data_IF_229840000135
#
_entry.id   IF_229840000135
#
_cell.length_a   1.000
_cell.length_b   1.000
_cell.length_c   1.000
_cell.angle_alpha   90.00
_cell.angle_beta   90.00
_cell.angle_gamma   90.00
#
_symmetry.space_group_name_H-M   'P 1'
#
loop_
_entity.id
_entity.type
_entity.pdbx_description
1 polymer ?
#
# COMPACT_ATOMS: atom_id res chain seq x y z
N UNK A 1 10.46 -33.55 26.16
CA UNK A 1 9.39 -33.03 26.58
C UNK A 1 9.44 -31.41 27.58
N UNK A 2 10.38 -31.38 28.09
CA UNK A 2 10.25 -30.20 29.11
C UNK A 2 10.87 -29.12 28.04
N UNK A 3 11.37 -28.85 26.56
CA UNK A 3 11.51 -28.03 25.82
C UNK A 3 10.52 -27.56 24.75
N UNK A 4 9.58 -28.82 24.65
CA UNK A 4 8.26 -28.76 24.22
C UNK A 4 7.35 -27.88 25.08
N UNK A 5 7.00 -28.35 26.68
CA UNK A 5 5.87 -27.69 26.57
C UNK A 5 6.49 -26.22 27.44
N UNK A 6 7.80 -25.58 27.80
CA UNK A 6 8.30 -24.43 27.69
C UNK A 6 8.00 -23.81 26.59
N UNK A 7 8.58 -24.05 25.06
CA UNK A 7 7.76 -23.20 23.85
C UNK A 7 6.30 -23.42 23.53
N UNK A 8 5.58 -23.96 23.99
CA UNK A 8 4.39 -24.39 23.94
C UNK A 8 3.35 -23.29 25.39
N UNK A 9 3.86 -23.34 25.91
CA UNK A 9 3.19 -22.06 27.06
C UNK A 9 4.28 -20.81 27.06
N UNK A 10 5.10 -20.40 26.84
CA UNK A 10 5.64 -19.35 26.48
C UNK A 10 5.12 -18.64 25.08
N UNK A 11 5.07 -19.30 23.96
CA UNK A 11 4.17 -18.79 22.82
C UNK A 11 2.73 -18.49 23.14
N UNK A 12 2.23 -19.18 23.40
CA UNK A 12 0.58 -19.44 24.23
C UNK A 12 0.52 -17.87 24.75
N UNK A 13 1.11 -17.64 25.79
CA UNK A 13 0.99 -16.44 26.80
C UNK A 13 1.45 -15.00 25.79
N UNK A 14 2.54 -15.22 25.05
CA UNK A 14 2.85 -14.38 23.89
C UNK A 14 1.91 -14.21 23.07
N UNK A 15 1.19 -15.24 22.65
CA UNK A 15 0.22 -14.62 21.78
C UNK A 15 -1.12 -14.40 22.14
N UNK A 16 -1.48 -14.68 23.63
CA UNK A 16 -2.72 -14.47 24.35
C UNK A 16 -2.61 -12.67 24.33
N UNK A 17 -1.10 -12.24 25.03
CA UNK A 17 -0.88 -10.92 25.29
C UNK A 17 -0.94 -10.01 24.05
N UNK A 18 -0.50 -10.91 23.01
CA UNK A 18 -0.58 -10.25 21.27
C UNK A 18 -1.88 -9.70 21.13
N UNK A 19 -2.98 -10.45 21.15
CA UNK A 19 -4.15 -10.92 20.37
C UNK A 19 -4.82 -9.79 21.93
N UNK A 20 -4.65 -9.65 22.69
CA UNK A 20 -5.78 -8.74 23.60
C UNK A 20 -5.39 -7.66 23.61
N UNK A 21 -3.74 -7.18 23.54
CA UNK A 21 -3.58 -5.82 23.07
C UNK A 21 -3.68 -5.53 21.55
N UNK A 22 -3.89 -5.80 20.39
CA UNK A 22 -4.30 -5.27 19.02
C UNK A 22 -6.48 -5.57 19.17
N UNK A 23 -7.08 -6.21 20.84
CA UNK A 23 -7.77 -5.89 20.36
C UNK A 23 -8.37 -4.68 21.08
N UNK A 24 -7.76 -4.54 22.27
CA UNK A 24 -8.57 -3.35 22.90
C UNK A 24 -8.01 -1.90 22.31
N UNK A 25 -6.54 -1.64 21.89
CA UNK A 25 -6.14 -0.90 20.55
C UNK A 25 -6.62 -1.14 19.43
N UNK A 26 -7.31 -1.95 19.00
CA UNK A 26 -8.74 -1.55 17.92
C UNK A 26 -10.03 -0.74 18.09
N UNK A 27 -10.08 -1.46 19.34
CA UNK A 27 -11.69 -0.95 20.36
C UNK A 27 -11.51 0.45 20.69
N UNK A 28 -10.66 1.13 21.42
CA UNK A 28 -9.96 1.77 21.84
C UNK A 28 -9.73 3.05 20.60
N UNK A 29 -9.08 3.01 19.34
CA UNK A 29 -8.62 3.95 18.12
C UNK A 29 -10.39 4.03 17.39
N UNK A 30 -11.03 3.15 17.27
CA UNK A 30 -12.18 2.76 16.86
C UNK A 30 -13.04 4.02 17.36
N UNK A 31 -13.53 3.49 18.54
CA UNK A 31 -14.25 4.86 19.16
C UNK A 31 -13.83 6.47 19.49
N UNK A 32 -12.01 6.17 19.74
CA UNK A 32 -11.68 7.67 19.74
C UNK A 32 -11.94 8.08 18.45
N UNK A 33 -11.38 7.80 16.75
CA UNK A 33 -11.34 8.53 15.76
C UNK A 33 -12.87 8.38 15.62
N UNK A 34 -14.21 7.50 16.21
CA UNK A 34 -15.36 8.07 15.78
C UNK A 34 -16.11 8.49 16.53
N UNK A 35 -15.84 9.47 17.41
CA UNK A 35 -16.15 10.53 19.01
C UNK A 35 -16.75 11.64 17.95
N UNK A 36 -17.71 12.34 18.45
CA UNK A 36 -18.21 13.64 17.57
C UNK A 36 -17.86 14.72 18.87
N UNK A 37 -17.73 15.96 18.52
CA UNK A 37 -17.93 17.00 19.53
C UNK A 37 -19.67 17.07 20.22
N UNK A 38 -19.70 17.70 21.01
CA UNK A 38 -20.78 18.03 21.83
C UNK A 38 -22.26 18.35 20.79
N UNK A 39 -21.38 19.22 20.27
CA UNK A 39 -22.01 20.25 18.83
C UNK A 39 -22.35 19.50 17.35
N UNK A 40 -22.03 18.15 17.20
CA UNK A 40 -21.91 17.52 16.23
C UNK A 40 -20.96 17.41 14.86
N UNK A 41 -20.74 19.02 15.10
CA UNK A 41 -19.97 19.75 14.10
C UNK A 41 -18.44 19.30 13.85
N UNK A 42 -17.72 19.10 14.67
CA UNK A 42 -16.30 18.31 14.21
C UNK A 42 -16.10 17.48 15.36
N UNK A 43 -15.26 16.80 15.54
CA UNK A 43 -14.31 15.61 16.03
C UNK A 43 -13.80 15.66 17.12
N UNK A 44 -14.01 14.94 18.16
CA UNK A 44 -13.63 15.59 19.65
C UNK A 44 -12.11 15.29 19.51
N UNK A 45 -11.25 14.22 18.96
CA UNK A 45 -10.33 13.71 19.44
C UNK A 45 -9.65 14.06 17.91
N UNK A 46 -8.10 14.89 17.97
CA UNK A 46 -6.85 14.51 16.64
C UNK A 46 -6.61 13.08 16.25
N UNK A 47 -6.33 12.65 14.97
CA UNK A 47 -5.44 11.32 14.90
C UNK A 47 -4.31 11.22 15.63
N UNK A 48 -3.50 11.88 16.25
CA UNK A 48 -1.83 11.89 16.77
C UNK A 48 -2.19 11.64 18.52
N UNK A 49 -3.74 12.83 18.58
CA UNK A 49 -3.91 12.05 20.15
C UNK A 49 -4.47 10.38 20.20
N UNK A 50 -5.48 9.91 19.18
CA UNK A 50 -5.81 8.79 19.88
C UNK A 50 -4.28 7.79 19.16
N UNK A 51 -3.27 7.81 18.51
CA UNK A 51 -2.31 7.04 18.60
C UNK A 51 -1.49 7.69 19.54
N UNK A 52 -1.57 8.49 20.37
CA UNK A 52 -0.65 8.41 22.11
C UNK A 52 -1.31 7.80 22.72
N UNK A 53 -2.78 7.27 22.90
CA UNK A 53 -3.85 6.86 23.70
C UNK A 53 -3.34 5.45 23.52
N UNK A 54 -3.48 5.06 22.74
CA UNK A 54 -2.93 3.40 22.55
C UNK A 54 -1.42 2.83 22.26
N UNK A 55 -0.61 3.49 22.91
CA UNK A 55 0.80 3.50 22.89
C UNK A 55 1.20 2.21 23.93
N UNK A 56 0.33 2.08 25.02
CA UNK A 56 0.55 1.17 26.18
C UNK A 56 -0.03 -0.26 25.45
N UNK A 57 -1.12 -0.02 24.81
CA UNK A 57 -1.03 -1.43 24.16
C UNK A 57 -0.07 -1.83 22.53
N UNK A 58 0.37 -1.03 22.18
CA UNK A 58 1.81 -1.28 21.59
C UNK A 58 2.88 -2.01 22.18
N UNK A 59 3.25 -1.38 22.73
CA UNK A 59 4.28 -1.72 24.06
C UNK A 59 4.29 -3.32 24.60
N UNK A 60 2.72 -3.26 24.91
CA UNK A 60 2.20 -5.05 25.35
C UNK A 60 2.24 -6.00 24.26
N UNK A 61 2.13 -5.08 23.08
CA UNK A 61 1.89 -6.43 21.61
C UNK A 61 3.25 -6.21 21.40
N UNK A 62 4.29 -5.44 21.39
CA UNK A 62 5.63 -5.91 21.40
C UNK A 62 6.31 -6.80 22.33
N UNK A 63 5.67 -7.21 23.74
CA UNK A 63 6.26 -8.13 24.44
C UNK A 63 5.42 -9.19 24.11
N UNK A 64 4.43 -9.64 23.69
CA UNK A 64 3.97 -10.50 23.42
C UNK A 64 4.55 -11.02 22.09
N UNK A 65 4.58 -10.35 21.21
CA UNK A 65 5.49 -11.15 19.89
C UNK A 65 6.81 -11.23 20.12
N UNK A 66 7.66 -10.94 21.40
CA UNK A 66 8.92 -11.12 21.92
C UNK A 66 8.89 -12.69 22.82
N UNK A 67 7.48 -12.90 23.23
CA UNK A 67 7.37 -14.15 23.88
C UNK A 67 6.98 -14.91 23.20
N UNK A 68 6.29 -14.80 21.66
CA UNK A 68 5.99 -15.84 20.71
C UNK A 68 7.32 -16.58 20.35
N UNK A 69 7.75 -15.10 19.98
CA UNK A 69 9.33 -15.45 18.74
C UNK A 69 10.48 -16.04 20.09
N UNK A 70 10.35 -16.06 21.40
CA UNK A 70 11.49 -17.12 22.16
C UNK A 70 10.81 -18.42 21.86
N UNK A 71 9.52 -18.28 22.26
CA UNK A 71 8.68 -19.77 21.68
C UNK A 71 9.61 -20.43 20.56
N UNK A 72 8.85 -20.04 19.49
CA UNK A 72 9.45 -20.16 17.95
C UNK A 72 10.92 -20.80 18.56
N UNK A 73 11.78 -20.05 18.57
CA UNK A 73 13.44 -20.36 18.85
C UNK A 73 13.17 -21.68 19.64
N UNK A 74 12.58 -22.03 21.08
CA UNK A 74 12.68 -22.96 21.77
C UNK A 74 12.44 -24.02 20.95
N UNK A 75 11.18 -23.68 20.07
CA UNK A 75 10.50 -24.95 19.32
C UNK A 75 11.93 -25.53 18.11
N UNK A 76 12.44 -24.37 17.51
CA UNK A 76 13.16 -24.96 16.94
C UNK A 76 14.37 -25.78 17.02
N UNK A 77 15.04 -25.06 18.02
CA UNK A 77 15.92 -26.28 19.61
C UNK A 77 15.59 -27.46 20.27
N UNK A 78 14.30 -27.68 20.22
CA UNK A 78 14.13 -28.96 20.33
C UNK A 78 14.20 -29.93 19.00
N UNK A 79 13.73 -29.14 18.01
CA UNK A 79 13.33 -30.16 16.43
C UNK A 79 14.50 -30.46 16.39
N UNK A 80 15.62 -29.47 16.32
CA UNK A 80 16.91 -29.88 15.99
C UNK A 80 17.34 -30.59 16.91
N UNK A 81 17.79 -30.91 18.40
CA UNK A 81 18.16 -31.86 19.07
C UNK A 81 17.30 -33.24 19.17
N UNK A 82 15.80 -32.79 18.99
CA UNK A 82 15.21 -34.41 18.62
C UNK A 82 15.79 -35.15 17.38
N UNK A 83 15.79 -33.85 16.16
CA UNK A 83 16.27 -35.21 14.53
C UNK A 83 17.93 -35.33 14.75
N UNK A 84 18.78 -34.55 15.99
CA UNK A 84 20.05 -35.25 15.97
C UNK A 84 20.33 -36.41 17.40
N UNK A 85 19.47 -36.67 17.78
CA UNK A 85 19.77 -37.69 19.14
C UNK A 85 18.69 -38.04 19.07
N UNK A 86 17.51 -38.52 17.87
CA UNK A 86 16.64 -39.86 17.61
C UNK A 86 17.77 -40.88 17.25
N UNK A 87 17.54 -41.58 17.86
CA UNK A 87 17.41 -42.80 17.26
C UNK A 87 16.17 -43.42 16.36
N UNK A 88 16.29 -43.91 15.58
CA UNK A 88 15.29 -44.47 14.48
C UNK A 88 14.47 -45.86 15.54
N UNK A 89 13.21 -45.57 15.94
CA UNK A 89 12.82 -46.82 16.63
C UNK A 89 11.59 -47.12 15.68
N UNK A 90 11.79 -48.26 15.89
CA UNK A 90 10.33 -49.45 14.87
C UNK A 90 9.66 -49.60 15.80
N UNK A 91 9.16 -48.92 15.39
CA UNK A 91 7.36 -48.76 16.61
C UNK A 91 6.16 -49.71 15.15
N UNK A 92 5.79 -50.51 15.89
CA UNK A 92 4.49 -50.97 15.11
C UNK A 92 3.01 -50.35 15.51
N UNK A 93 3.06 -49.69 14.84
CA UNK A 93 1.79 -48.69 15.39
C UNK A 93 0.32 -49.13 13.99
N UNK A 94 -0.31 -49.79 14.74
CA UNK A 94 -1.61 -50.74 14.23
C UNK A 94 -2.16 -49.24 13.36
N UNK A 95 -1.43 -48.63 12.34
CA UNK A 95 -2.23 -47.53 11.22
C UNK A 95 -3.56 -48.87 10.78
N UNK A 96 -4.81 -48.46 11.04
CA UNK A 96 -5.91 -48.61 10.02
C UNK A 96 -5.74 -48.17 8.58
N UNK A 97 -5.02 -49.01 8.12
CA UNK A 97 -4.52 -48.73 6.69
C UNK A 97 -6.15 -48.27 5.80
N UNK A 98 -6.35 -46.84 5.03
CA UNK A 98 -7.55 -46.99 4.84
C UNK A 98 -7.22 -47.55 3.68
N UNK A 99 -9.04 -48.19 3.33
CA UNK A 99 -9.21 -49.47 2.17
C UNK A 99 -8.53 -48.62 0.66
N UNK A 100 -8.11 -49.45 0.79
CA UNK A 100 -7.08 -49.30 -0.95
C UNK A 100 -8.27 -48.17 -1.51
N UNK A 101 -7.54 -47.04 -1.69
CA UNK A 101 -9.24 -46.31 -2.55
C UNK A 101 -9.09 -46.76 -3.78
N UNK A 102 -10.09 -47.31 -4.74
CA UNK A 102 -10.57 -48.31 -5.54
C UNK A 102 -9.35 -48.31 -6.87
N UNK A 103 -8.27 -49.01 -6.79
CA UNK A 103 -7.34 -48.82 -7.94
C UNK A 103 -8.00 -48.25 -9.03
N UNK A 104 -7.84 -46.63 -9.88
CA UNK A 104 -8.42 -46.23 -10.76
C UNK A 104 -8.29 -44.71 -10.16
N UNK A 105 -7.50 -43.90 -10.57
CA UNK A 105 -7.59 -42.11 -10.40
C UNK A 105 -8.14 -41.76 -11.35
N UNK A 106 -9.69 -40.72 -10.97
CA UNK A 106 -10.18 -40.23 -11.74
C UNK A 106 -9.93 -39.54 -12.79
N UNK A 107 -10.15 -40.20 -13.85
CA UNK A 107 -9.39 -40.14 -15.07
C UNK A 107 -10.15 -38.03 -15.18
N UNK A 108 -9.28 -37.29 -16.27
CA UNK A 108 -9.43 -36.20 -16.62
C UNK A 108 -11.26 -36.12 -16.93
N UNK A 109 -11.19 -36.52 -17.24
CA UNK A 109 -12.84 -36.60 -17.93
C UNK A 109 -13.88 -36.54 -16.65
N UNK A 110 -13.54 -37.61 -15.96
CA UNK A 110 -14.33 -38.33 -14.81
C UNK A 110 -14.55 -37.00 -14.15
N UNK A 111 -13.37 -36.35 -13.81
CA UNK A 111 -12.80 -35.21 -12.75
C UNK A 111 -13.69 -34.02 -13.45
N UNK A 112 -13.69 -33.41 -14.54
CA UNK A 112 -14.43 -32.61 -15.51
C UNK A 112 -16.08 -32.69 -15.47
N UNK A 113 -16.46 -34.15 -15.49
CA UNK A 113 -17.45 -33.76 -15.76
C UNK A 113 -18.24 -35.14 -14.57
N UNK A 114 -17.89 -35.19 -13.57
CA UNK A 114 -18.62 -35.35 -12.19
C UNK A 114 -19.38 -34.43 -11.55
N UNK A 115 -20.69 -34.51 -11.21
CA UNK A 115 -21.97 -33.62 -10.62
C UNK A 115 -21.36 -32.71 -10.12
N UNK A 116 -20.67 -32.47 -9.06
CA UNK A 116 -20.11 -31.53 -8.19
C UNK A 116 -19.63 -30.54 -9.15
N UNK A 117 -18.53 -31.27 -9.80
CA UNK A 117 -17.69 -30.25 -10.66
C UNK A 117 -17.97 -29.57 -11.88
N UNK A 118 -19.65 -30.22 -12.65
CA UNK A 118 -20.16 -29.87 -13.74
C UNK A 118 -20.77 -28.57 -13.22
N UNK A 119 -21.46 -29.07 -12.22
CA UNK A 119 -22.28 -27.82 -11.30
C UNK A 119 -21.91 -26.62 -11.04
N UNK A 120 -20.55 -26.72 -10.17
CA UNK A 120 -19.50 -25.71 -10.16
C UNK A 120 -19.47 -24.88 -11.26
N UNK A 121 -18.93 -25.60 -12.02
CA UNK A 121 -18.40 -24.83 -13.62
C UNK A 121 -19.76 -24.27 -14.05
N UNK A 122 -20.78 -24.65 -14.24
CA UNK A 122 -21.89 -24.32 -14.94
C UNK A 122 -22.13 -22.81 -14.01
N UNK A 123 -22.33 -22.89 -12.39
CA UNK A 123 -22.64 -21.62 -11.71
C UNK A 123 -21.54 -20.66 -11.79
N UNK A 124 -20.29 -20.98 -12.44
CA UNK A 124 -19.54 -20.01 -12.65
C UNK A 124 -19.55 -19.27 -14.11
N UNK A 125 -19.84 -19.91 -14.68
CA UNK A 125 -20.46 -19.59 -16.19
C UNK A 125 -21.68 -18.46 -16.32
N UNK A 126 -22.42 -19.00 -15.36
CA UNK A 126 -23.46 -18.50 -15.12
C UNK A 126 -23.42 -16.59 -14.48
N UNK A 127 -22.22 -17.28 -13.70
CA UNK A 127 -21.73 -15.62 -12.58
C UNK A 127 -20.99 -14.57 -14.18
N UNK A 128 -20.19 -15.31 -14.81
CA UNK A 128 -19.58 -14.97 -15.79
C UNK A 128 -20.62 -13.95 -16.92
N UNK A 129 -21.48 -14.29 -17.76
CA UNK A 129 -23.00 -14.50 -17.93
C UNK A 129 -23.29 -12.82 -16.82
N UNK A 130 -23.89 -13.14 -15.67
CA UNK A 130 -24.28 -12.03 -15.31
C UNK A 130 -23.39 -10.38 -15.72
N UNK A 131 -22.10 -10.60 -15.63
CA UNK A 131 -21.56 -9.25 -15.80
C UNK A 131 -21.98 -8.72 -17.12
N UNK A 132 -22.70 -9.77 -18.26
CA UNK A 132 -22.89 -9.02 -19.41
C UNK A 132 -24.08 -9.24 -19.94
N UNK A 133 -25.16 -9.67 -19.03
CA UNK A 133 -26.34 -9.41 -19.56
C UNK A 133 -26.95 -8.05 -19.42
N UNK A 134 -27.89 -7.41 -20.23
CA UNK A 134 -28.89 -6.55 -20.16
C UNK A 134 -29.30 -6.58 -18.55
N UNK A 135 -29.56 -5.07 -18.12
CA UNK A 135 -30.11 -4.62 -16.46
C UNK A 135 -31.75 -5.64 -16.08
N UNK A 136 -32.62 -6.07 -17.10
CA UNK A 136 -33.52 -7.23 -16.66
C UNK A 136 -32.99 -8.72 -16.79
N UNK A 137 -31.81 -9.04 -17.18
CA UNK A 137 -31.10 -10.62 -17.22
C UNK A 137 -30.73 -11.33 -15.97
N UNK A 138 -29.82 -9.89 -15.50
CA UNK A 138 -29.41 -10.15 -13.92
C UNK A 138 -30.55 -11.19 -12.67
N UNK A 139 -31.67 -10.42 -12.67
CA UNK A 139 -32.63 -11.26 -11.58
C UNK A 139 -32.40 -12.57 -12.23
N UNK A 140 -32.55 -12.90 -13.56
CA UNK A 140 -32.68 -14.54 -13.90
C UNK A 140 -31.36 -15.07 -14.04
N UNK A 141 -30.66 -14.86 -14.14
CA UNK A 141 -29.25 -15.28 -13.87
C UNK A 141 -28.76 -15.52 -12.32
N UNK A 142 -29.67 -14.98 -11.31
CA UNK A 142 -29.76 -15.02 -10.12
C UNK A 142 -30.46 -16.03 -9.43
N UNK A 143 -31.45 -16.03 -10.13
CA UNK A 143 -32.52 -17.69 -10.03
C UNK A 143 -31.64 -18.78 -10.43
N UNK A 144 -31.16 -18.22 -11.90
CA UNK A 144 -30.41 -19.63 -12.21
C UNK A 144 -29.37 -20.15 -11.56
N UNK A 145 -28.98 -19.13 -11.04
CA UNK A 145 -27.38 -19.48 -10.00
C UNK A 145 -28.15 -20.25 -8.75
N UNK A 146 -29.27 -19.71 -8.14
CA UNK A 146 -29.64 -20.21 -6.75
C UNK A 146 -30.11 -21.52 -7.35
N UNK A 147 -30.76 -21.84 -8.19
CA UNK A 147 -31.56 -23.30 -8.51
C UNK A 147 -30.45 -24.03 -8.51
N UNK A 148 -29.53 -23.69 -9.42
CA UNK A 148 -28.48 -24.45 -9.88
C UNK A 148 -27.67 -24.68 -8.26
N UNK A 149 -27.15 -24.15 -7.83
CA UNK A 149 -26.51 -24.35 -6.28
C UNK A 149 -27.47 -25.15 -5.69
N UNK A 150 -28.79 -25.33 -5.48
CA UNK A 150 -29.76 -25.87 -4.43
C UNK A 150 -29.17 -27.65 -5.42
N UNK A 151 -29.93 -27.57 -6.31
CA UNK A 151 -29.62 -28.54 -7.53
C UNK A 151 -28.02 -29.58 -7.04
N UNK A 152 -27.19 -28.56 -7.39
CA UNK A 152 -25.84 -29.73 -6.84
C UNK A 152 -25.28 -29.97 -5.68
N UNK A 153 -26.07 -28.58 -4.52
CA UNK A 153 -26.30 -29.67 -3.35
C UNK A 153 -26.99 -30.73 -2.85
N UNK A 154 -28.18 -30.90 -3.82
CA UNK A 154 -28.88 -31.65 -3.54
C UNK A 154 -28.18 -32.99 -4.36
N UNK A 155 -27.68 -32.75 -5.25
CA UNK A 155 -27.06 -33.68 -5.99
C UNK A 155 -25.74 -34.66 -5.68
N UNK A 156 -25.47 -33.39 -5.22
CA UNK A 156 -23.93 -33.56 -3.84
C UNK A 156 -24.49 -34.75 -2.82
N UNK A 157 -25.68 -34.24 -1.67
CA UNK A 157 -25.92 -34.85 -0.42
C UNK A 157 -26.86 -36.30 -1.54
N UNK A 158 -26.84 -36.78 -2.73
CA UNK A 158 -27.57 -37.81 -3.09
C UNK A 158 -26.43 -38.87 -3.79
N UNK A 159 -25.54 -37.95 -3.95
CA UNK A 159 -24.00 -38.49 -4.27
C UNK A 159 -23.18 -40.21 -3.29
N UNK A 160 -23.30 -41.45 -3.73
CA UNK A 160 -22.59 -42.58 -3.49
C UNK A 160 -21.25 -41.75 -2.86
N UNK A 161 -20.69 -40.44 -3.12
CA UNK A 161 -18.92 -40.66 -3.12
C UNK A 161 -18.89 -39.43 -2.10
N UNK A 162 -18.71 -39.47 -0.80
CA UNK A 162 -18.64 -38.78 0.38
C UNK A 162 -17.37 -37.27 0.26
N UNK A 163 -17.85 -36.17 0.41
CA UNK A 163 -16.94 -35.22 0.43
C UNK A 163 -15.65 -34.96 0.62
N UNK A 164 -15.18 -36.69 2.19
CA UNK A 164 -14.08 -36.44 2.15
C UNK A 164 -13.49 -37.52 0.92
N UNK A 165 -14.30 -38.60 0.18
CA UNK A 165 -13.31 -39.44 -0.38
C UNK A 165 -12.93 -38.84 -1.63
N UNK A 166 -14.15 -37.54 -2.05
CA UNK A 166 -13.91 -36.63 -3.49
C UNK A 166 -12.50 -35.93 -3.26
N UNK A 167 -12.00 -35.65 -2.08
CA UNK A 167 -11.15 -34.23 -1.79
C UNK A 167 -10.00 -35.09 -1.79
N UNK A 168 -9.95 -36.77 -1.15
CA UNK A 168 -8.86 -37.26 -0.68
C UNK A 168 -8.37 -37.60 -2.49
N UNK A 169 -9.17 -38.45 -3.53
CA UNK A 169 -9.29 -38.58 -4.59
C UNK A 169 -8.56 -37.21 -5.59
N UNK A 170 -9.32 -36.21 -5.22
CA UNK A 170 -8.41 -35.19 -6.53
C UNK A 170 -7.14 -34.59 -5.27
N UNK A 171 -6.95 -34.71 -4.22
CA UNK A 171 -5.69 -34.92 -4.03
C UNK A 171 -4.31 -35.51 -4.23
N UNK A 172 -4.83 -36.99 -4.91
CA UNK A 172 -3.79 -38.03 -4.84
C UNK A 172 -3.87 -38.10 -6.62
N UNK A 173 -4.84 -37.13 -7.25
CA UNK A 173 -4.38 -37.09 -8.60
C UNK A 173 -3.91 -35.46 -8.60
N UNK A 174 -2.57 -35.58 -9.24
CA UNK A 174 -2.19 -34.80 -9.41
C UNK A 174 -2.38 -32.87 -10.14
N UNK A 175 -2.47 -34.15 -11.51
CA UNK A 175 -3.10 -33.27 -12.85
C UNK A 175 -4.41 -33.06 -13.20
N UNK A 176 -5.34 -33.09 -12.22
CA UNK A 176 -6.45 -32.71 -12.03
C UNK A 176 -6.69 -31.99 -11.21
N UNK A 177 -5.89 -31.83 -10.05
CA UNK A 177 -5.98 -30.97 -8.84
C UNK A 177 -5.20 -29.48 -9.78
N UNK A 178 -4.16 -29.53 -9.99
CA UNK A 178 -3.15 -29.13 -10.78
C UNK A 178 -3.91 -28.16 -11.92
N UNK A 179 -4.55 -28.67 -12.95
CA UNK A 179 -5.55 -28.16 -13.42
C UNK A 179 -6.76 -27.13 -12.96
N UNK A 180 -7.41 -28.00 -11.99
CA UNK A 180 -8.69 -27.26 -11.48
C UNK A 180 -7.75 -26.17 -10.57
N UNK A 181 -7.05 -26.10 -9.77
CA UNK A 181 -6.21 -24.99 -9.17
C UNK A 181 -6.29 -23.15 -10.20
N UNK A 182 -5.30 -24.44 -11.54
CA UNK A 182 -5.28 -22.93 -12.27
C UNK A 182 -6.37 -22.35 -12.77
N UNK A 183 -7.41 -23.00 -13.15
CA UNK A 183 -8.89 -22.90 -13.48
C UNK A 183 -9.35 -22.08 -12.95
N UNK A 184 -9.23 -22.38 -11.57
CA UNK A 184 -9.70 -21.50 -10.52
C UNK A 184 -9.04 -19.79 -10.59
N UNK A 185 -7.79 -20.09 -10.77
CA UNK A 185 -7.11 -18.68 -10.50
C UNK A 185 -7.08 -18.08 -11.74
N UNK A 186 -7.81 -18.04 -13.32
CA UNK A 186 -7.35 -17.97 -14.40
C UNK A 186 -8.97 -17.17 -14.25
N UNK A 187 -10.17 -17.93 -13.71
CA UNK A 187 -11.35 -17.41 -14.00
C UNK A 187 -11.19 -16.11 -12.76
N UNK A 188 -10.59 -15.88 -11.31
CA UNK A 188 -10.09 -15.16 -10.56
C UNK A 188 -10.20 -13.85 -11.15
N UNK A 189 -8.56 -14.00 -12.21
CA UNK A 189 -7.64 -13.32 -12.73
C UNK A 189 -9.03 -12.50 -13.37
N UNK A 190 -9.65 -13.50 -14.60
CA UNK A 190 -10.62 -13.17 -15.58
C UNK A 190 -11.56 -12.20 -15.25
N UNK A 191 -11.92 -12.59 -13.95
CA UNK A 191 -13.03 -11.47 -13.31
C UNK A 191 -12.80 -10.23 -12.85
N UNK A 192 -10.96 -10.04 -12.30
CA UNK A 192 -10.71 -8.59 -12.15
C UNK A 192 -10.21 -8.24 -13.43
N UNK A 193 -9.41 -8.82 -14.12
CA UNK A 193 -8.38 -7.85 -15.56
C UNK A 193 -9.77 -7.06 -16.37
N UNK A 194 -10.83 -8.56 -16.54
CA UNK A 194 -11.78 -8.08 -17.93
C UNK A 194 -12.44 -6.61 -17.95
N UNK A 195 -13.12 -6.86 -16.97
CA UNK A 195 -14.30 -5.66 -16.39
C UNK A 195 -13.00 -4.40 -16.42
N UNK A 196 -11.72 -4.02 -15.84
CA UNK A 196 -11.40 -3.14 -16.05
C UNK A 196 -10.54 -2.77 -17.43
N UNK A 197 -10.69 -3.70 -18.45
CA UNK A 197 -10.49 -3.75 -19.45
C UNK A 197 -11.53 -3.06 -20.52
N UNK A 198 -12.70 -3.33 -20.38
CA UNK A 198 -13.80 -3.21 -21.20
C UNK A 198 -14.66 -1.79 -20.34
N UNK A 199 -14.33 -1.41 -19.67
CA UNK A 199 -15.16 -0.39 -18.37
C UNK A 199 -14.41 1.10 -19.61
N UNK A 200 -15.28 1.43 -20.50
CA UNK A 200 -15.37 2.89 -20.90
C UNK A 200 -14.92 4.04 -19.40
N UNK A 201 -13.74 4.34 -18.89
CA UNK A 201 -13.61 5.25 -18.01
C UNK A 201 -13.92 6.40 -17.85
N UNK A 202 -14.10 7.08 -19.07
CA UNK A 202 -14.15 8.50 -19.08
C UNK A 202 -16.05 8.77 -19.44
N UNK A 203 -16.74 8.04 -19.68
CA UNK A 203 -18.09 8.44 -20.22
C UNK A 203 -19.03 7.76 -19.33
N UNK A 204 -18.25 7.44 -18.16
CA UNK A 204 -19.85 6.95 -16.79
C UNK A 204 -19.22 7.64 -15.87
N UNK A 205 -18.25 8.95 -15.62
CA UNK A 205 -18.41 9.50 -14.35
C UNK A 205 -18.69 10.77 -14.28
N UNK A 206 -20.10 10.67 -13.24
CA UNK A 206 -20.21 12.38 -12.72
C UNK A 206 -19.57 12.92 -11.97
N UNK A 207 -19.30 14.26 -11.65
CA UNK A 207 -18.54 15.03 -10.75
C UNK A 207 -16.94 15.09 -10.85
N UNK A 208 -16.48 14.46 -9.78
CA UNK A 208 -15.01 14.73 -9.75
C UNK A 208 -14.34 13.36 -10.61
N UNK A 209 -13.45 13.86 -11.46
CA UNK A 209 -12.85 13.22 -12.18
C UNK A 209 -11.04 13.44 -11.86
N UNK A 210 -10.92 11.83 -11.52
CA UNK A 210 -9.01 12.37 -11.42
C UNK A 210 -8.44 12.44 -12.45
N UNK A 211 -7.46 13.54 -12.47
CA UNK A 211 -6.49 13.87 -13.23
C UNK A 211 -4.95 13.13 -13.63
N UNK A 212 -4.98 12.68 -14.52
CA UNK A 212 -4.22 12.12 -14.94
C UNK A 212 -2.40 12.41 -14.31
N UNK A 213 -1.91 11.54 -13.89
CA UNK A 213 -0.37 11.62 -13.83
C UNK A 213 0.38 12.16 -14.44
N UNK A 214 1.32 13.03 -14.32
CA UNK A 214 2.49 13.47 -14.83
C UNK A 214 3.81 12.29 -14.89
N UNK A 215 4.65 12.24 -15.54
CA UNK A 215 5.44 10.61 -15.94
C UNK A 215 5.95 10.86 -14.21
N UNK A 216 6.62 11.83 -13.85
CA UNK A 216 7.49 12.19 -12.17
C UNK A 216 6.12 11.90 -11.41
N UNK A 217 4.57 12.00 -11.04
CA UNK A 217 3.81 11.50 -10.31
C UNK A 217 3.39 10.51 -10.39
N UNK A 218 3.62 9.19 -11.54
CA UNK A 218 3.37 8.05 -11.88
C UNK A 218 4.98 7.10 -11.39
N UNK A 219 5.88 8.06 -11.30
CA UNK A 219 7.24 7.28 -10.20
C UNK A 219 6.84 7.23 -8.89
N UNK A 220 6.62 8.57 -8.57
CA UNK A 220 6.23 8.51 -7.24
C UNK A 220 4.90 7.48 -6.71
N UNK A 221 4.29 7.25 -7.08
CA UNK A 221 2.70 6.28 -7.28
C UNK A 221 3.60 4.62 -6.77
N UNK A 222 4.44 4.73 -7.97
CA UNK A 222 5.01 3.14 -7.74
C UNK A 222 5.95 2.99 -6.53
N UNK A 223 6.49 3.89 -6.27
CA UNK A 223 7.08 4.52 -4.70
C UNK A 223 6.26 4.07 -4.16
N UNK A 224 4.87 4.72 -3.40
CA UNK A 224 4.25 4.58 -2.67
C UNK A 224 3.84 3.05 -2.62
N UNK A 225 3.62 2.54 -3.85
CA UNK A 225 3.53 1.05 -3.27
C UNK A 225 4.59 0.17 -3.04
N UNK A 226 5.51 0.23 -3.64
CA UNK A 226 6.89 -0.44 -3.31
C UNK A 226 7.51 -0.38 -1.58
N UNK A 227 7.06 0.99 -1.11
CA UNK A 227 7.30 1.41 0.05
C UNK A 227 6.57 0.54 0.67
N UNK A 228 5.11 0.50 0.49
CA UNK A 228 4.11 -0.13 1.13
C UNK A 228 3.41 0.23 1.94
N UNK A 229 3.38 2.54 1.50
CA UNK A 229 2.58 3.08 2.26
C UNK A 229 0.99 2.68 2.55
N UNK A 230 0.61 2.14 1.22
CA UNK A 230 -0.88 1.70 1.24
C UNK A 230 -1.41 0.69 2.65
N UNK A 231 -0.05 0.64 3.63
CA UNK A 231 -0.61 -0.67 4.32
C UNK A 231 -0.82 0.15 5.61
N UNK A 232 0.01 1.15 6.01
CA UNK A 232 -0.48 2.27 6.68
C UNK A 232 -1.34 3.24 7.08
N UNK A 233 -1.62 3.73 5.27
CA UNK A 233 -2.45 5.00 4.86
C UNK A 233 -3.69 4.39 4.03
N UNK A 234 -5.05 4.94 4.11
CA UNK A 234 -5.84 4.91 2.96
C UNK A 234 -6.03 5.96 2.22
N UNK A 235 -6.44 5.53 0.77
CA UNK A 235 -6.65 6.95 0.12
C UNK A 235 -8.10 6.85 -0.75
N UNK A 236 -9.29 6.74 0.43
CA UNK A 236 -10.51 6.82 0.30
C UNK A 236 -11.67 7.65 1.55
N UNK A 237 -12.31 8.03 1.33
CA UNK A 237 -12.58 8.75 2.40
C UNK A 237 -14.20 8.21 2.45
N UNK A 238 -14.63 7.85 3.40
CA UNK A 238 -15.81 7.16 3.48
C UNK A 238 -16.95 7.18 4.04
N UNK A 239 -18.19 6.71 3.45
CA UNK A 239 -19.34 7.74 4.13
C UNK A 239 -19.96 7.83 4.99
N UNK A 240 -19.02 7.51 6.34
CA UNK A 240 -19.48 7.64 7.36
C UNK A 240 -18.68 9.03 7.75
N UNK A 241 -19.93 9.92 8.93
CA UNK A 241 -19.73 10.76 9.02
C UNK A 241 -18.43 11.06 10.03
N UNK A 242 -17.82 10.42 10.65
CA UNK A 242 -16.04 10.93 11.09
C UNK A 242 -15.57 10.91 10.25
N UNK A 243 -15.55 10.28 8.99
CA UNK A 243 -14.34 10.18 7.78
C UNK A 243 -14.64 11.55 7.26
N UNK A 244 -16.03 11.70 6.90
CA UNK A 244 -16.45 12.99 5.94
C UNK A 244 -15.79 14.36 7.43
N UNK A 245 -16.06 14.54 8.63
CA UNK A 245 -15.83 15.13 9.25
C UNK A 245 -14.12 15.55 9.64
N UNK A 246 -13.55 14.38 8.80
CA UNK A 246 -12.19 14.55 9.46
C UNK A 246 -11.37 14.88 7.95
N UNK A 247 -11.84 14.38 6.95
CA UNK A 247 -10.85 14.47 5.88
C UNK A 247 -11.74 15.73 4.51
N UNK A 248 -13.07 15.61 4.55
CA UNK A 248 -13.80 16.02 3.87
C UNK A 248 -13.65 18.01 3.58
N UNK A 249 -14.08 18.30 2.11
CA UNK A 249 -14.11 19.68 2.23
C UNK A 249 -15.17 20.83 3.07
N UNK A 250 -14.58 21.42 3.76
CA UNK A 250 -15.65 21.83 5.00
C UNK A 250 -16.68 22.29 4.29
N UNK A 251 -17.83 22.43 4.89
CA UNK A 251 -19.81 22.99 4.52
C UNK A 251 -19.95 22.20 3.07
N UNK A 252 -18.88 20.79 2.39
CA UNK A 252 -19.46 20.39 1.70
C UNK A 252 -20.31 18.98 2.36
N UNK A 253 -21.78 19.09 2.32
CA UNK A 253 -22.37 17.55 2.48
C UNK A 253 -22.04 16.26 1.72
N UNK A 254 -21.58 15.22 2.08
CA UNK A 254 -21.56 13.95 1.83
C UNK A 254 -20.26 14.03 0.39
N UNK A 255 -19.17 14.50 1.12
CA UNK A 255 -17.79 15.24 0.64
C UNK A 255 -17.27 13.80 0.47
N UNK A 256 -17.47 12.46 0.73
CA UNK A 256 -16.96 11.36 0.57
C UNK A 256 -16.31 10.68 -0.98
N UNK A 257 -15.15 9.88 -1.16
CA UNK A 257 -14.61 9.79 -2.16
C UNK A 257 -15.47 8.92 -3.34
N UNK A 258 -15.49 9.50 -4.50
CA UNK A 258 -16.29 9.17 -5.61
C UNK A 258 -15.46 8.19 -6.46
N UNK A 259 -15.88 7.04 -6.64
CA UNK A 259 -14.93 6.24 -8.06
C UNK A 259 -14.42 7.02 -8.95
N UNK A 260 -14.42 8.34 -9.32
CA UNK A 260 -13.44 9.08 -10.39
C UNK A 260 -12.83 9.30 -9.62
N UNK A 261 -12.45 9.76 -8.56
CA UNK A 261 -11.33 10.22 -8.01
C UNK A 261 -10.03 9.26 -8.05
N UNK A 262 -10.10 7.88 -8.34
CA UNK A 262 -9.00 6.97 -8.26
C UNK A 262 -9.27 5.83 -9.72
N UNK A 263 -9.61 6.61 -10.76
CA UNK A 263 -10.50 5.39 -11.50
C UNK A 263 -9.44 5.15 -12.27
N UNK A 264 -7.85 5.93 -12.90
CA UNK A 264 -7.20 5.67 -13.19
C UNK A 264 -5.79 4.73 -12.38
N UNK A 265 -6.15 4.63 -10.70
CA UNK A 265 -5.38 3.75 -10.40
C UNK A 265 -5.26 2.47 -10.75
N UNK A 266 -4.76 1.68 -10.60
CA UNK A 266 -4.41 0.13 -10.89
C UNK A 266 -3.09 -0.26 -10.34
N UNK A 267 -2.85 -0.84 -9.54
CA UNK A 267 -4.75 -1.36 -8.75
C UNK A 267 -4.89 -0.05 -7.60
N UNK A 268 -6.23 -0.14 -7.35
CA UNK A 268 -6.82 0.82 -6.71
C UNK A 268 -6.13 0.97 -5.29
N UNK A 269 -5.38 2.47 -4.65
CA UNK A 269 -4.43 2.32 -3.51
C UNK A 269 -5.69 3.04 -2.10
N UNK A 270 -7.03 2.00 -2.08
CA UNK A 270 -8.05 2.82 -1.41
C UNK A 270 -7.61 2.57 0.23
N UNK A 271 -6.62 1.46 0.49
CA UNK A 271 -6.67 1.04 1.77
C UNK A 271 -7.79 0.15 2.57
N UNK A 272 -7.16 -0.68 3.30
CA UNK A 272 -7.88 -0.97 4.41
C UNK A 272 -7.47 -1.11 5.60
N UNK A 273 -6.71 -0.13 6.24
CA UNK A 273 -5.89 0.27 7.47
C UNK A 273 -5.67 1.74 7.42
N UNK A 274 -5.65 2.27 8.69
CA UNK A 274 -5.45 3.76 9.01
C UNK A 274 -4.51 3.56 10.12
N UNK A 275 -3.57 2.68 10.36
CA UNK A 275 -2.55 3.30 11.35
C UNK A 275 -2.06 5.11 10.98
N UNK A 276 -1.69 5.21 9.70
CA UNK A 276 -1.40 6.75 9.25
C UNK A 276 -3.35 7.06 9.02
N UNK A 277 -3.15 8.41 8.69
CA UNK A 277 -4.57 9.64 7.88
C UNK A 277 -4.68 8.88 7.06
N UNK A 278 -5.82 9.02 6.30
CA UNK A 278 -6.29 8.96 4.72
C UNK A 278 -5.51 9.71 4.38
N UNK A 279 -5.21 9.56 3.09
CA UNK A 279 -4.26 10.27 2.20
C UNK A 279 -5.21 10.81 0.53
N UNK A 280 -6.15 10.29 0.36
CA UNK A 280 -7.13 10.53 -0.81
C UNK A 280 -7.36 12.27 -1.21
N UNK A 281 -6.66 13.18 -0.45
CA UNK A 281 -7.31 14.47 0.05
C UNK A 281 -5.68 15.04 -0.20
N UNK A 282 -4.27 14.46 0.19
CA UNK A 282 -3.30 14.66 0.73
C UNK A 282 -2.64 16.24 -0.32
N UNK A 283 -2.64 16.27 -1.55
CA UNK A 283 -2.66 17.69 -2.14
C UNK A 283 -2.96 18.77 -2.83
N UNK A 284 -4.98 18.29 -2.29
CA UNK A 284 -6.01 19.19 -2.70
C UNK A 284 -6.61 20.16 -2.08
N UNK A 285 -6.96 21.22 -2.62
CA UNK A 285 -7.24 22.39 -2.00
C UNK A 285 -7.85 21.61 -0.47
N UNK A 286 -7.67 22.96 0.11
CA UNK A 286 -8.09 22.88 1.47
C UNK A 286 -9.17 22.29 2.16
N UNK A 287 -9.37 21.11 3.33
CA UNK A 287 -10.30 20.50 4.21
C UNK A 287 -10.41 21.84 5.14
N UNK A 288 -11.49 23.03 4.85
CA UNK A 288 -11.56 24.02 5.76
C UNK A 288 -12.67 23.57 6.76
N UNK A 289 -12.64 24.19 8.22
CA UNK A 289 -13.79 24.30 8.97
C UNK A 289 -14.18 22.98 9.91
N UNK A 290 -13.45 22.04 9.93
CA UNK A 290 -13.32 21.24 11.12
C UNK A 290 -12.05 21.43 12.31
N UNK A 291 -12.04 21.21 13.72
CA UNK A 291 -11.37 21.67 14.36
C UNK A 291 -9.78 20.95 14.34
N UNK A 292 -9.70 19.96 13.75
CA UNK A 292 -9.03 19.37 13.60
C UNK A 292 -8.68 18.90 11.93
N UNK A 293 -9.58 19.42 11.19
CA UNK A 293 -9.63 19.38 9.62
C UNK A 293 -7.94 20.33 9.15
N UNK A 294 -7.23 19.70 8.66
CA UNK A 294 -5.86 20.53 7.84
C UNK A 294 -6.27 21.95 7.49
N UNK A 295 -5.80 22.99 7.58
CA UNK A 295 -5.64 24.23 7.45
C UNK A 295 -4.77 24.38 6.01
N UNK A 296 -4.91 23.44 5.09
CA UNK A 296 -4.31 23.85 3.60
C UNK A 296 -3.59 22.72 3.47
N UNK A 297 -3.70 22.59 2.06
CA UNK A 297 -2.22 22.12 1.63
C UNK A 297 -0.92 21.81 2.00
N UNK A 298 -0.52 20.91 2.24
CA UNK A 298 0.80 20.32 2.98
C UNK A 298 1.83 20.70 1.68
N UNK A 299 2.83 21.74 2.07
CA UNK A 299 4.21 22.16 0.97
C UNK A 299 5.07 20.99 1.27
N UNK A 300 5.60 21.26 -0.26
CA UNK A 300 6.92 19.92 -0.20
C UNK A 300 7.65 20.03 0.70
N UNK A 301 7.78 21.32 1.45
CA UNK A 301 9.14 21.16 2.66
C UNK A 301 8.96 20.26 3.92
N UNK A 302 7.13 20.26 3.86
CA UNK A 302 6.83 19.50 5.19
C UNK A 302 6.81 18.20 4.76
N UNK A 303 6.35 17.72 3.15
CA UNK A 303 6.52 16.35 3.16
C UNK A 303 7.71 15.60 2.74
N UNK A 304 8.92 16.74 2.49
CA UNK A 304 10.31 16.50 2.75
C UNK A 304 10.62 16.23 4.56
N UNK A 305 10.17 16.88 4.60
CA UNK A 305 10.66 16.93 6.16
C UNK A 305 10.28 15.18 7.41
N UNK A 306 8.63 15.50 7.00
CA UNK A 306 8.27 14.29 6.92
C UNK A 306 8.75 13.12 6.89
N UNK A 307 9.19 12.74 5.64
CA UNK A 307 9.59 11.60 5.43
C UNK A 307 11.14 11.20 5.77
N UNK A 308 11.69 12.28 5.99
CA UNK A 308 13.02 12.73 6.69
C UNK A 308 12.72 11.94 8.69
N UNK A 309 12.27 12.98 9.08
CA UNK A 309 11.99 12.50 10.17
C UNK A 309 10.21 12.86 10.48
N UNK A 310 9.47 11.83 10.76
CA UNK A 310 7.69 12.21 11.14
C UNK A 310 7.81 12.85 12.32
N UNK A 311 8.10 12.47 13.26
CA UNK A 311 8.30 13.40 14.47
C UNK A 311 8.25 14.22 15.04
N UNK A 312 9.30 14.69 14.10
CA UNK A 312 9.87 16.43 13.18
C UNK A 312 8.86 17.47 13.25
N UNK A 313 7.87 16.80 12.63
CA UNK A 313 6.54 17.30 11.57
C UNK A 313 5.13 17.12 12.10
N UNK A 314 5.00 15.94 12.89
CA UNK A 314 3.98 15.18 13.92
C UNK A 314 4.55 14.79 14.86
N UNK A 315 4.68 16.11 16.40
CA UNK A 315 4.89 14.87 17.54
C UNK A 315 4.07 13.78 17.89
N UNK A 316 4.73 12.74 17.86
CA UNK A 316 3.86 11.39 18.56
C UNK A 316 3.42 10.40 17.76
N UNK A 317 4.31 10.75 16.36
CA UNK A 317 4.20 9.92 14.34
C UNK A 317 4.74 8.34 15.26
N UNK A 318 3.49 7.49 14.70
CA UNK A 318 4.69 6.52 14.83
C UNK A 318 5.04 5.64 13.72
N UNK A 319 4.69 6.47 12.59
CA UNK A 319 5.35 6.69 10.70
C UNK A 319 6.76 6.35 10.92
N UNK A 320 7.64 5.26 10.53
CA UNK A 320 8.81 5.47 10.28
C UNK A 320 9.47 6.17 9.32
N UNK A 321 10.85 6.82 9.88
CA UNK A 321 12.07 7.50 8.93
C UNK A 321 11.97 6.42 7.62
N UNK A 322 12.23 7.43 6.74
CA UNK A 322 12.42 6.61 4.90
C UNK A 322 13.84 7.40 5.06
N UNK A 323 15.19 7.50 5.42
CA UNK A 323 16.42 8.11 5.06
C UNK A 323 16.54 7.48 3.54
N UNK A 324 16.02 5.77 3.09
CA UNK A 324 16.51 5.61 1.68
C UNK A 324 16.45 6.31 0.60
N UNK A 325 14.63 6.93 0.65
CA UNK A 325 14.14 7.52 -0.21
C UNK A 325 15.31 9.24 -0.92
N UNK A 326 16.25 9.59 0.51
CA UNK A 326 17.19 10.62 0.36
C UNK A 326 18.31 10.19 -0.62
N UNK A 327 18.88 9.15 -0.75
CA UNK A 327 19.79 8.40 -1.10
C UNK A 327 19.42 7.79 -2.58
N UNK A 328 18.40 6.86 -2.88
CA UNK A 328 18.50 6.12 -3.90
C UNK A 328 18.05 6.83 -4.81
N UNK A 329 18.38 6.85 -6.25
CA UNK A 329 17.82 7.40 -7.88
C UNK A 329 16.56 6.94 -8.03
N UNK A 330 16.01 7.91 -8.29
CA UNK A 330 14.13 7.75 -9.57
C UNK A 330 14.90 7.12 -10.85
N UNK A 331 14.29 6.00 -11.06
CA UNK A 331 14.32 5.11 -12.17
C UNK A 331 13.25 6.01 -13.51
N UNK A 332 14.02 7.57 -14.01
CA UNK A 332 13.53 7.98 -15.07
C UNK A 332 13.24 6.74 -16.19
N UNK A 333 14.69 6.15 -16.59
CA UNK A 333 14.49 5.17 -18.04
C UNK A 333 13.40 4.11 -18.43
N UNK A 334 12.45 3.61 -16.57
CA UNK A 334 11.79 2.57 -16.69
C UNK A 334 9.85 3.34 -17.12
N UNK A 335 10.03 4.93 -17.24
CA UNK A 335 8.83 5.90 -17.40
C UNK A 335 8.29 5.53 -18.58
N UNK A 336 8.46 5.52 -19.84
CA UNK A 336 8.11 5.52 -21.25
C UNK A 336 7.55 3.91 -21.16
N UNK A 337 8.07 2.79 -20.66
CA UNK A 337 7.28 1.37 -20.62
C UNK A 337 6.30 1.38 -19.65
N UNK A 338 6.08 2.18 -18.16
CA UNK A 338 5.49 2.23 -17.32
C UNK A 338 4.14 3.15 -17.69
N UNK A 339 4.63 4.45 -18.54
CA UNK A 339 2.86 4.74 -19.24
C UNK A 339 2.25 3.65 -20.57
N UNK A 340 3.24 3.44 -21.67
CA UNK A 340 2.97 2.92 -22.02
C UNK A 340 2.17 1.48 -22.10
N UNK A 341 2.47 0.62 -20.62
CA UNK A 341 1.51 -0.35 -20.05
C UNK A 341 0.51 0.46 -19.28
N UNK A 342 0.18 1.66 -18.99
CA UNK A 342 -1.05 2.22 -18.27
C UNK A 342 -1.82 2.74 -19.49
N UNK A 343 -1.40 2.68 -20.71
CA UNK A 343 -2.60 3.42 -22.18
C UNK A 343 -2.98 1.66 -22.18
N UNK A 344 -2.21 0.92 -22.38
CA UNK A 344 -2.72 -0.57 -23.02
C UNK A 344 -3.67 -0.72 -21.44
N UNK A 345 -3.75 -0.59 -20.57
CA UNK A 345 -5.29 -1.07 -19.90
C UNK A 345 -6.06 0.39 -19.41
N UNK A 346 -6.09 1.25 -20.15
CA UNK A 346 -7.12 2.18 -20.95
C UNK A 346 -6.81 3.64 -20.10
N UNK A 347 -5.78 3.89 -19.19
CA UNK A 347 -5.26 5.13 -18.93
C UNK A 347 -5.11 6.07 -20.26
N UNK A 348 -5.87 7.12 -20.59
CA UNK A 348 -5.88 8.02 -21.50
C UNK A 348 -4.98 8.79 -21.66
N UNK A 349 -3.65 8.04 -21.44
CA UNK A 349 -2.33 8.90 -21.51
C UNK A 349 -2.14 9.22 -22.74
N UNK A 350 -1.91 11.09 -23.22
CA UNK A 350 -1.29 11.79 -24.78
C UNK A 350 0.20 10.90 -25.10
N UNK A 351 -0.16 10.98 -26.79
CA UNK A 351 0.59 10.55 -27.44
C UNK A 351 1.92 11.03 -27.04
N UNK A 352 2.65 10.42 -26.29
CA UNK A 352 4.41 11.46 -26.01
C UNK A 352 5.17 10.35 -26.69
N UNK A 353 6.24 10.90 -26.86
CA UNK A 353 8.20 10.17 -27.58
C UNK A 353 8.22 9.89 -25.88
N UNK A 354 9.66 9.51 -26.38
CA UNK A 354 10.26 8.99 -24.65
C UNK A 354 11.34 10.29 -24.52
N UNK A 355 12.04 11.09 -25.53
CA UNK A 355 12.46 12.38 -24.69
C UNK A 355 11.17 12.90 -23.67
N UNK A 356 10.10 13.56 -24.59
CA UNK A 356 9.12 14.18 -24.08
C UNK A 356 8.64 13.61 -22.45
N UNK A 357 8.35 12.24 -22.32
CA UNK A 357 8.09 11.66 -20.78
C UNK A 357 9.06 11.99 -19.76
N UNK A 358 10.62 12.00 -20.65
CA UNK A 358 12.22 11.96 -19.34
C UNK A 358 12.14 13.71 -19.50
N UNK A 359 12.15 14.47 -20.34
CA UNK A 359 12.13 15.93 -19.91
C UNK A 359 11.33 16.25 -19.07
N UNK A 360 9.70 15.78 -19.62
CA UNK A 360 8.62 16.72 -18.39
C UNK A 360 8.97 15.97 -17.09
N UNK A 361 9.25 14.55 -17.04
CA UNK A 361 9.53 13.94 -15.42
C UNK A 361 10.96 14.73 -15.17
N UNK A 362 11.78 15.32 -15.55
CA UNK A 362 12.89 15.87 -14.96
C UNK A 362 12.85 17.40 -14.79
N UNK A 363 12.20 17.70 -15.60
CA UNK A 363 11.32 19.63 -15.29
C UNK A 363 10.67 19.49 -14.49
N UNK A 364 9.84 18.94 -13.85
CA UNK A 364 8.53 18.63 -12.89
C UNK A 364 9.54 17.96 -11.60
N UNK A 365 10.56 17.45 -11.65
CA UNK A 365 11.47 17.08 -10.54
C UNK A 365 12.69 18.09 -10.51
N UNK A 366 12.75 19.10 -11.35
CA UNK A 366 13.58 20.05 -10.74
C UNK A 366 13.25 21.12 -10.30
N UNK A 367 11.83 21.42 -10.78
CA UNK A 367 10.84 22.42 -10.52
C UNK A 367 10.49 22.22 -8.72
N UNK A 368 10.37 20.86 -7.64
CA UNK A 368 9.98 20.61 -6.95
C UNK A 368 11.68 20.89 -6.13
N UNK A 369 12.41 20.54 -6.71
CA UNK A 369 13.74 20.36 -6.21
C UNK A 369 13.88 21.85 -5.70
N UNK A 370 14.06 22.94 -6.73
CA UNK A 370 14.32 23.96 -6.68
C UNK A 370 13.54 25.01 -5.56
N UNK A 371 11.68 24.99 -5.48
CA UNK A 371 11.50 25.21 -4.41
C UNK A 371 11.71 24.87 -2.69
N UNK A 372 12.37 23.20 -2.74
CA UNK A 372 13.03 23.02 -1.48
C UNK A 372 14.48 23.68 -1.27
N UNK A 373 15.09 23.49 -2.18
CA UNK A 373 16.26 24.72 -2.16
C UNK A 373 16.20 26.31 -1.80
N UNK A 374 15.72 26.80 -2.14
CA UNK A 374 14.42 27.97 -1.85
C UNK A 374 14.14 28.16 -0.54
N UNK A 375 12.92 26.84 -0.04
CA UNK A 375 12.70 26.45 1.25
C UNK A 375 13.68 26.49 2.31
N UNK A 376 15.16 26.15 1.79
CA UNK A 376 16.47 26.71 2.79
C UNK A 376 16.33 24.72 3.71
N UNK A 377 15.86 24.06 2.21
CA UNK A 377 16.34 22.16 2.50
C UNK A 377 17.82 22.34 2.99
N UNK A 378 18.34 21.46 3.82
CA UNK A 378 19.59 21.06 3.90
C UNK A 378 19.55 19.24 2.89
N UNK A 379 20.53 19.68 2.06
CA UNK A 379 21.00 18.60 1.40
C UNK A 379 22.02 18.72 0.39
N UNK A 380 22.95 18.11 0.26
CA UNK A 380 22.88 16.44 1.13
C UNK A 380 22.72 16.42 2.62
N UNK A 381 22.30 15.81 3.28
CA UNK A 381 22.07 15.58 4.99
C UNK A 381 23.51 15.26 5.63
N UNK A 382 24.07 15.42 7.03
CA UNK A 382 24.89 15.09 7.48
C UNK A 382 25.79 13.10 7.46
N UNK A 383 24.60 13.12 7.50
CA UNK A 383 24.39 11.31 7.45
C UNK A 383 24.77 11.14 5.92
N UNK A 384 23.92 11.58 4.98
CA UNK A 384 24.56 11.32 3.69
C UNK A 384 26.21 11.98 3.01
N UNK A 385 26.86 12.81 3.92
CA UNK A 385 27.99 13.04 3.97
C UNK A 385 29.08 12.41 5.18
N UNK A 386 28.29 11.37 5.32
CA UNK A 386 29.11 10.44 6.37
C UNK A 386 29.58 11.36 7.75
N UNK A 387 29.26 12.20 8.28
CA UNK A 387 29.00 13.07 9.28
C UNK A 387 28.17 12.44 10.42
N UNK A 388 28.83 11.80 11.36
CA UNK A 388 28.36 11.87 13.02
C UNK A 388 28.70 12.56 13.78
N UNK A 389 28.06 13.72 14.12
CA UNK A 389 28.34 14.52 15.32
C UNK A 389 28.18 14.29 16.22
N UNK A 390 27.58 13.09 17.06
CA UNK A 390 28.05 12.32 18.41
C UNK A 390 28.59 11.71 18.09
N UNK A 391 29.60 11.17 17.25
CA UNK A 391 30.95 10.18 17.53
C UNK A 391 31.76 12.04 17.34
N UNK A 392 31.50 12.45 16.74
CA UNK A 392 32.64 14.22 16.42
C UNK A 392 33.27 14.91 17.63
N UNK A 393 31.50 15.16 17.73
CA UNK A 393 31.44 15.43 19.41
C UNK A 393 32.73 14.76 20.83
N UNK A 394 32.30 13.24 20.45
CA UNK A 394 32.98 12.92 21.04
C UNK A 394 34.07 12.36 21.41
N UNK A 395 34.97 12.96 20.44
CA UNK A 395 36.58 13.10 19.91
C UNK A 395 36.84 14.24 19.81
N UNK A 396 36.06 15.11 20.60
CA UNK A 396 36.26 16.73 21.12
C UNK A 396 36.02 18.07 20.31
N UNK A 397 35.09 17.32 18.92
CA UNK A 397 35.37 18.91 17.76
C UNK A 397 34.40 19.48 18.47
N UNK A 398 34.03 20.71 18.40
CA UNK A 398 33.02 21.84 18.16
C UNK A 398 32.14 21.67 17.10
N UNK A 399 30.86 22.50 17.84
CA UNK A 399 29.79 22.34 16.90
C UNK A 399 29.81 23.16 15.52
N UNK A 400 31.06 23.91 15.69
CA UNK A 400 31.24 24.80 14.73
C UNK A 400 32.42 24.25 14.00
N UNK A 401 33.51 23.30 13.90
CA UNK A 401 34.05 22.90 13.57
C UNK A 401 33.27 21.44 12.47
N UNK A 402 32.56 21.25 13.09
CA UNK A 402 31.45 19.95 12.54
C UNK A 402 30.75 20.55 11.48
N UNK A 403 30.48 21.66 12.03
CA UNK A 403 29.62 22.51 10.64
C UNK A 403 30.15 22.75 9.63
N UNK A 404 31.91 23.38 9.73
CA UNK A 404 32.53 24.03 8.65
C UNK A 404 32.71 22.04 8.13
N UNK A 405 33.35 21.28 8.38
CA UNK A 405 33.58 20.25 7.71
C UNK A 405 32.07 19.34 7.07
N UNK A 406 31.18 19.49 7.19
CA UNK A 406 29.62 19.23 6.80
C UNK A 406 29.68 20.21 5.31
N UNK A 407 30.12 21.57 5.46
CA UNK A 407 29.93 22.38 4.68
C UNK A 407 30.97 21.83 3.55
N UNK A 408 32.23 21.92 3.76
CA UNK A 408 33.30 21.43 3.29
C UNK A 408 33.03 19.82 1.96
N UNK A 409 32.73 18.99 2.94
CA UNK A 409 32.08 17.76 2.11
C UNK A 409 30.43 18.27 1.10
N UNK A 410 30.22 19.08 1.33
CA UNK A 410 28.65 19.10 0.71
C UNK A 410 29.36 19.71 -0.62
N UNK A 411 30.26 21.03 -0.34
CA UNK A 411 30.96 21.50 -1.70
C UNK A 411 31.08 20.56 -2.74
N UNK A 412 32.33 19.64 -1.85
CA UNK A 412 33.07 18.39 -2.89
C UNK A 412 31.75 17.27 -3.06
N UNK A 413 30.81 17.11 -2.91
CA UNK A 413 29.44 16.41 -3.15
C UNK A 413 28.85 16.71 -4.18
N UNK A 414 28.50 18.13 -4.40
CA UNK A 414 27.98 19.22 -5.31
C UNK A 414 28.44 19.39 -6.33
N UNK A 415 30.13 18.56 -6.08
CA UNK A 415 31.03 19.52 -7.50
C UNK A 415 31.19 20.91 -7.38
N UNK A 416 30.78 21.52 -6.49
CA UNK A 416 30.83 23.16 -6.53
C UNK A 416 32.15 23.12 -5.51
N UNK A 417 33.24 24.13 -6.17
CA UNK A 417 34.14 25.04 -5.26
C UNK A 417 33.98 26.25 -5.35
N UNK A 418 33.45 27.00 -4.14
CA UNK A 418 33.32 28.73 -3.53
C UNK A 418 34.55 29.12 -4.05
N UNK A 419 35.57 28.68 -3.38
CA UNK A 419 37.20 29.25 -3.49
C UNK A 419 37.27 29.53 -5.01
N UNK A 420 36.98 29.03 -5.78
CA UNK A 420 37.31 28.72 -7.08
C UNK A 420 36.94 30.21 -8.11
N UNK A 421 35.23 29.38 -7.61
CA UNK A 421 34.46 30.17 -8.64
C UNK A 421 34.55 31.88 -7.93
N UNK A 422 35.37 32.19 -7.13
CA UNK A 422 35.45 33.70 -5.96
C UNK A 422 36.84 33.68 -6.87
N UNK A 423 37.58 33.26 -7.06
CA UNK A 423 39.72 33.50 -7.61
C UNK A 423 38.87 33.71 -9.01
N UNK A 424 37.59 32.99 -9.66
CA UNK A 424 37.22 33.54 -11.37
C UNK A 424 36.57 34.56 -11.48
N UNK A 425 36.79 35.56 -10.00
CA UNK A 425 35.80 36.90 -10.65
C UNK A 425 34.30 37.25 -9.75
N UNK A 426 33.92 35.26 -9.41
CA UNK A 426 31.82 35.55 -9.31
C UNK A 426 31.52 36.25 -7.75
N UNK A 427 30.54 36.72 -7.81
CA UNK A 427 30.27 37.37 -6.56
C UNK A 427 29.86 36.69 -6.00
N UNK A 428 29.14 36.54 -4.43
CA UNK A 428 28.77 35.44 -3.37
C UNK A 428 27.57 35.32 -3.66
N UNK A 429 26.62 35.87 -4.40
CA UNK A 429 25.57 35.91 -4.77
C UNK A 429 25.22 35.17 -6.43
N UNK A 430 26.26 35.30 -7.32
CA UNK A 430 26.80 34.28 -8.30
C UNK A 430 27.10 32.55 -7.56
N UNK A 431 28.26 32.37 -6.24
CA UNK A 431 28.27 31.50 -5.39
C UNK A 431 27.43 30.88 -5.23
N UNK A 432 26.52 31.75 -4.59
CA UNK A 432 24.93 30.64 -3.43
C UNK A 432 23.66 30.27 -4.85
N UNK A 433 24.02 30.93 -6.06
CA UNK A 433 23.26 30.50 -7.03
C UNK A 433 24.03 29.08 -7.60
N UNK A 434 25.00 28.86 -7.70
CA UNK A 434 25.79 28.34 -8.17
C UNK A 434 25.78 26.69 -7.54
N UNK A 435 25.44 27.05 -6.10
CA UNK A 435 25.02 25.95 -4.50
C UNK A 435 23.96 25.33 -4.89
N UNK A 436 23.01 27.00 -4.91
CA UNK A 436 21.76 26.51 -4.81
C UNK A 436 21.41 25.72 -6.27
N UNK A 437 21.66 25.89 -7.51
CA UNK A 437 21.65 25.29 -8.78
C UNK A 437 21.82 23.73 -8.52
N UNK A 438 23.35 23.49 -8.15
CA UNK A 438 23.37 21.99 -7.66
C UNK A 438 23.11 21.55 -6.82
N UNK A 439 22.81 22.05 -5.77
CA UNK A 439 21.44 21.58 -4.95
C UNK A 439 19.99 20.44 -5.22
N UNK A 440 19.77 21.88 -5.84
CA UNK A 440 18.01 21.36 -7.09
C UNK A 440 18.88 20.27 -8.02
N UNK A 441 19.85 20.35 -8.70
CA UNK A 441 20.37 19.19 -9.62
C UNK A 441 20.10 17.84 -8.90
N UNK A 442 21.27 17.61 -8.19
CA UNK A 442 21.42 16.13 -7.55
C UNK A 442 19.93 15.96 -6.85
N UNK A 443 19.31 17.19 -5.79
CA UNK A 443 18.12 16.43 -5.33
C UNK A 443 17.11 15.76 -6.38
N UNK A 444 16.51 16.58 -7.64
CA UNK A 444 15.70 16.34 -8.37
C UNK A 444 15.41 14.55 -8.63
N UNK A 445 17.06 14.06 -8.58
CA UNK A 445 17.16 12.83 -9.03
C UNK A 445 17.00 11.79 -8.29
N UNK A 446 16.33 12.30 -6.79
CA UNK A 446 16.05 11.25 -5.90
C UNK A 446 14.53 10.93 -5.77
N UNK A 447 14.45 9.68 -5.03
CA UNK A 447 13.24 9.22 -4.93
C UNK A 447 12.00 10.20 -3.84
N UNK A 448 12.55 10.59 -3.25
CA UNK A 448 11.53 11.70 -2.18
C UNK A 448 11.21 12.53 -3.14
N UNK A 449 11.62 13.15 -3.86
CA UNK A 449 11.33 13.92 -5.25
C UNK A 449 9.57 13.26 -5.96
N UNK A 450 10.20 12.22 -6.26
CA UNK A 450 8.71 11.85 -7.12
C UNK A 450 7.83 11.15 -6.07
N UNK A 451 8.09 10.72 -5.02
CA UNK A 451 6.88 10.66 -4.11
C UNK A 451 6.60 11.63 -3.34
N UNK A 452 6.75 13.35 -3.09
CA UNK A 452 6.09 14.29 -3.35
C UNK A 452 5.51 14.53 -4.04
N UNK A 453 6.00 14.57 -5.55
CA UNK A 453 5.06 14.80 -6.35
C UNK A 453 3.64 14.36 -6.83
N UNK A 454 3.94 12.64 -6.13
CA UNK A 454 2.66 11.76 -6.49
C UNK A 454 1.68 12.54 -4.93
N UNK A 455 2.28 13.19 -3.48
CA UNK A 455 1.60 13.10 -2.58
C UNK A 455 1.00 14.51 -2.70
N UNK A 456 1.42 15.35 -3.57
CA UNK A 456 0.94 16.77 -4.29
C UNK A 456 -0.08 16.90 -5.06
N UNK A 457 -0.45 15.45 -5.98
CA UNK A 457 -1.31 15.16 -7.07
C UNK A 457 -2.65 14.63 -6.09
N UNK A 458 -2.70 13.96 -5.39
CA UNK A 458 -3.12 13.25 -4.50
C UNK A 458 -4.54 14.41 -4.07
N UNK A 459 -6.11 13.95 -4.52
CA UNK A 459 -6.92 14.71 -4.12
C UNK A 459 -7.15 16.22 -5.20
N UNK A 460 -6.23 16.37 -6.06
CA UNK A 460 -6.30 17.20 -7.55
C UNK A 460 -7.16 16.76 -8.65
N UNK A 461 -8.50 17.38 -8.62
CA UNK A 461 -9.53 16.46 -9.64
C UNK A 461 -9.76 17.50 -10.57
N UNK A 462 -10.59 17.00 -11.65
CA UNK A 462 -11.15 18.08 -12.75
C UNK A 462 -12.60 18.25 -12.46
N UNK A 463 -13.67 18.76 -12.16
CA UNK A 463 -15.05 18.70 -12.64
C UNK A 463 -15.85 18.26 -13.48
N UNK A 464 -16.46 17.32 -13.77
CA UNK A 464 -16.90 16.68 -15.28
C UNK A 464 -18.52 16.95 -15.14
N UNK A 465 -18.98 18.12 -15.89
CA UNK A 465 -20.42 18.36 -15.48
C UNK A 465 -21.17 17.58 -16.46
N UNK A 466 -22.44 17.25 -15.47
CA UNK A 466 -23.24 15.89 -16.26
C UNK A 466 -23.83 16.62 -17.86
N UNK A 467 -23.12 16.30 -18.32
CA UNK A 467 -23.68 16.43 -20.17
C UNK A 467 -25.00 16.67 -20.29
N UNK A 468 -24.84 17.67 -20.81
CA UNK A 468 -26.46 17.51 -21.48
C UNK A 468 -26.89 16.33 -22.93
N UNK A 469 -27.88 16.69 -23.16
CA UNK A 469 -28.61 15.12 -23.46
C UNK A 469 -27.23 14.22 -24.84
N UNK A 470 -27.04 12.95 -24.17
CA UNK A 470 -26.42 12.50 -25.45
C UNK A 470 -27.08 12.02 -26.90
N UNK A 471 -25.96 12.35 -27.02
CA UNK A 471 -26.26 11.95 -28.45
C UNK A 471 -26.12 10.60 -28.56
N UNK A 472 -26.99 9.90 -29.92
CA UNK A 472 -26.72 8.50 -29.94
C UNK A 472 -25.80 7.52 -30.18
#
# INVERSE_FOLDING_TARGET
QSLANMHFWIGLVGILLYVAAMWTAGVMQGLMLGEVSEDGTTLKYEFVETLKAIQPEYILRSFGGLLFLVGFVLCGINIWKTARSGQPHEDTVEVTVPEKAAKGGMGLRETLVNDPVAYALLGIVFLCFWFFLPPHGDKVALVLTILLTVKGVHAFRRSAVKWNDWHERLLHNYLPFTLLVFIAVAIGGAVQIIPSLIVNRDKNVEGRLQELYTPLELAGRDLYVSEGCYNCHSQMIRTLMPDVLRYARAGVADDFSHLGESIYDHPFQWGSKRTGPDLAREGGDLIQGAKYARSGRRDNLWHYNHFLNPRQTSEGSNMPAYPWLFDQETDFRALPNKIAVQRRIGVPFPAMNQHEILDQARFHALEIARNLVDARVIYPTEHQLGIDREALAAEGKSDAEISEMAAARRHEFLGVDPAKLREQGKSDAEVDEALATATAQHLADRQVIALIAYMQKLGTYREVEKDGPREP
#
